data_IF_650257747952
#
_entry.id   IF_650257747952
#
_cell.length_a   1.000
_cell.length_b   1.000
_cell.length_c   1.000
_cell.angle_alpha   90.00
_cell.angle_beta   90.00
_cell.angle_gamma   90.00
#
_symmetry.space_group_name_H-M   'P 1'
#
loop_
_entity.id
_entity.type
_entity.pdbx_description
1 polymer ?
#
# COMPACT_ATOMS: atom_id res chain seq x y z
N UNK A 1 -24.29 26.86 17.86
CA UNK A 1 -24.22 27.02 16.55
C UNK A 1 -23.78 25.77 15.95
N UNK A 2 -25.03 24.72 15.28
CA UNK A 2 -24.36 23.84 14.23
C UNK A 2 -24.18 24.28 13.20
N UNK A 3 -23.10 24.09 12.44
CA UNK A 3 -23.09 24.35 11.01
C UNK A 3 -23.45 23.09 10.05
N UNK A 4 -24.37 23.88 9.24
CA UNK A 4 -25.04 22.33 8.32
C UNK A 4 -23.71 22.07 7.42
N UNK A 5 -23.80 20.38 7.28
CA UNK A 5 -23.15 19.95 6.90
C UNK A 5 -21.86 18.93 8.01
N UNK A 6 -21.78 19.73 9.60
CA UNK A 6 -20.76 19.44 10.27
C UNK A 6 -21.25 18.90 11.18
N UNK A 7 -22.62 18.21 11.19
CA UNK A 7 -23.71 17.56 12.21
C UNK A 7 -22.96 15.91 12.59
N UNK A 8 -21.83 15.25 11.92
CA UNK A 8 -20.59 14.09 12.98
C UNK A 8 -19.27 14.61 12.81
N UNK A 9 -19.31 16.07 12.48
CA UNK A 9 -17.82 16.17 12.69
C UNK A 9 -16.95 16.10 13.87
N UNK A 10 -15.43 15.20 13.87
CA UNK A 10 -14.81 14.60 14.94
C UNK A 10 -15.64 12.86 15.73
N UNK A 11 -17.02 13.02 14.81
CA UNK A 11 -17.75 11.65 15.76
C UNK A 11 -16.71 10.32 14.56
N UNK A 12 -16.98 9.13 15.32
CA UNK A 12 -16.65 7.88 14.78
C UNK A 12 -17.24 8.06 12.92
N UNK A 13 -16.82 7.66 12.00
CA UNK A 13 -17.84 7.55 10.74
C UNK A 13 -18.62 6.18 11.17
N UNK A 14 -20.14 6.37 10.87
CA UNK A 14 -20.81 5.79 10.82
C UNK A 14 -20.66 3.99 9.98
N UNK A 15 -20.77 2.99 9.60
CA UNK A 15 -20.83 1.77 9.00
C UNK A 15 -21.10 1.74 7.73
N UNK A 16 -22.45 2.93 7.71
CA UNK A 16 -23.15 3.22 6.50
C UNK A 16 -22.65 4.34 5.90
N UNK A 17 -21.62 4.87 6.40
CA UNK A 17 -21.18 5.89 5.43
C UNK A 17 -19.92 5.33 5.31
N UNK A 18 -19.33 4.39 5.93
CA UNK A 18 -17.85 3.46 5.38
C UNK A 18 -18.47 2.89 4.18
N UNK A 19 -19.29 2.38 3.86
CA UNK A 19 -20.30 1.13 2.75
C UNK A 19 -19.70 2.22 2.10
N UNK A 20 -21.23 3.19 2.13
CA UNK A 20 -21.14 4.10 0.53
C UNK A 20 -20.37 4.34 0.29
N UNK A 21 -18.98 4.90 1.31
CA UNK A 21 -17.12 5.10 0.38
C UNK A 21 -16.73 3.80 -0.46
N UNK A 22 -17.18 2.94 -0.03
CA UNK A 22 -16.93 1.80 -0.59
C UNK A 22 -17.63 0.98 -1.67
N UNK A 23 -18.09 2.08 -2.42
CA UNK A 23 -19.83 1.87 -3.43
C UNK A 23 -18.67 1.94 -4.84
N UNK A 24 -17.65 2.59 -5.01
CA UNK A 24 -16.55 2.49 -6.03
C UNK A 24 -15.78 1.67 -6.11
N UNK A 25 -15.09 1.00 -5.17
CA UNK A 25 -14.18 -0.65 -4.83
C UNK A 25 -13.98 -0.81 -4.02
N UNK A 26 -13.63 -1.89 -3.22
CA UNK A 26 -13.14 -2.12 -1.77
C UNK A 26 -12.29 -1.14 -1.02
N UNK A 27 -12.77 -0.82 0.27
CA UNK A 27 -11.85 -0.22 1.20
C UNK A 27 -10.96 -1.75 1.94
N UNK A 28 -9.43 -1.21 1.84
CA UNK A 28 -8.68 -1.44 3.13
C UNK A 28 -8.15 -1.01 3.66
N UNK A 29 -8.35 -0.63 5.05
CA UNK A 29 -7.52 -0.49 6.43
C UNK A 29 -6.54 -1.55 6.84
N UNK A 30 -5.50 -0.89 6.63
CA UNK A 30 -4.47 -1.70 7.43
C UNK A 30 -3.64 -1.07 8.36
N UNK A 31 -3.98 -1.49 9.72
CA UNK A 31 -3.40 -1.23 11.00
C UNK A 31 -2.34 -2.30 11.88
N UNK A 32 -1.30 -1.70 11.91
CA UNK A 32 -0.48 -2.68 12.46
C UNK A 32 -0.30 -2.34 13.84
N UNK A 33 -0.37 -3.01 14.65
CA UNK A 33 0.27 -3.59 16.14
C UNK A 33 1.58 -4.09 16.53
N UNK A 34 1.93 -3.91 17.54
CA UNK A 34 3.63 -3.89 17.56
C UNK A 34 4.36 -5.75 16.85
N UNK A 35 3.42 -6.47 17.54
CA UNK A 35 3.24 -7.84 17.13
C UNK A 35 2.71 -8.49 15.66
N UNK A 36 1.59 -7.80 15.29
CA UNK A 36 0.92 -8.42 14.52
C UNK A 36 0.34 -7.30 13.25
N UNK A 37 -0.19 -7.40 11.99
CA UNK A 37 -0.85 -6.00 11.86
C UNK A 37 -2.24 -6.85 10.80
N UNK A 38 -3.16 -6.49 11.23
CA UNK A 38 -4.11 -6.77 10.18
C UNK A 38 -5.18 -5.30 8.85
N UNK A 39 -5.61 -6.42 8.61
CA UNK A 39 -6.67 -5.67 7.21
C UNK A 39 -7.84 -5.69 7.19
N UNK A 40 -8.58 -4.66 7.68
CA UNK A 40 -10.01 -4.11 7.64
C UNK A 40 -11.01 -3.94 6.33
N UNK A 41 -11.76 -4.55 6.07
CA UNK A 41 -12.05 -4.90 4.23
C UNK A 41 -13.40 -4.25 4.59
N UNK A 42 -13.81 -3.36 3.52
CA UNK A 42 -15.37 -2.96 3.53
C UNK A 42 -15.44 -3.26 2.36
N UNK A 43 -16.69 -4.31 1.71
CA UNK A 43 -16.71 -4.59 0.61
C UNK A 43 -18.29 -3.57 0.17
N UNK A 44 -17.79 -3.37 -1.38
CA UNK A 44 -19.12 -2.37 -1.59
C UNK A 44 -20.51 -3.22 -1.37
N UNK A 45 -21.77 -2.74 -1.17
CA UNK A 45 -22.93 -3.02 -0.84
C UNK A 45 -22.80 -3.99 0.33
N UNK A 46 -21.59 -4.18 1.04
CA UNK A 46 -21.39 -5.05 2.33
C UNK A 46 -21.90 -4.45 3.71
N UNK A 47 -23.00 -4.70 4.26
CA UNK A 47 -23.12 -3.90 5.66
C UNK A 47 -21.95 -3.96 6.66
N UNK A 48 -21.15 -4.73 6.42
CA UNK A 48 -20.39 -6.17 7.51
C UNK A 48 -18.71 -5.38 7.42
N UNK A 49 -18.03 -5.26 8.30
CA UNK A 49 -16.35 -5.01 7.77
C UNK A 49 -15.77 -7.12 7.96
N UNK A 50 -15.16 -6.79 7.17
CA UNK A 50 -14.49 -8.10 7.00
C UNK A 50 -12.59 -8.04 7.56
N UNK A 51 -12.46 -8.78 8.43
CA UNK A 51 -11.05 -9.20 9.15
C UNK A 51 -10.16 -9.87 8.57
N UNK A 52 -8.97 -9.89 8.17
CA UNK A 52 -8.09 -10.45 7.36
C UNK A 52 -6.57 -10.53 8.65
N UNK A 53 -6.28 -11.33 9.00
CA UNK A 53 -5.06 -10.95 9.87
C UNK A 53 -4.20 -11.55 8.79
N UNK A 54 -2.62 -10.80 8.94
CA UNK A 54 -1.45 -10.53 8.62
C UNK A 54 -0.55 -10.60 9.51
N UNK A 55 -0.15 -11.66 10.26
CA UNK A 55 0.69 -12.14 11.08
C UNK A 55 2.31 -12.49 10.59
N UNK A 56 2.64 -12.44 9.19
CA UNK A 56 3.83 -12.10 8.87
C UNK A 56 4.52 -10.84 7.96
N UNK A 57 3.24 -9.87 8.73
CA UNK A 57 3.76 -8.29 8.57
C UNK A 57 3.64 -8.17 10.46
N UNK A 58 4.37 -6.96 10.58
CA UNK A 58 4.40 -6.52 12.55
C UNK A 58 4.63 -5.67 11.84
N UNK A 59 3.90 -4.40 13.22
CA UNK A 59 4.24 -2.83 13.08
C UNK A 59 5.71 -2.49 13.66
N UNK A 60 6.68 -3.42 14.81
CA UNK A 60 8.01 -3.36 14.35
C UNK A 60 8.74 -3.51 13.05
N UNK A 61 8.32 -4.44 12.37
CA UNK A 61 8.75 -4.81 11.18
C UNK A 61 8.51 -3.47 10.18
N UNK A 62 7.21 -2.95 9.77
CA UNK A 62 6.58 -1.50 9.56
C UNK A 62 7.95 0.13 10.01
N UNK A 63 7.74 0.16 11.42
CA UNK A 63 9.13 1.13 12.06
C UNK A 63 10.32 0.92 11.44
N UNK A 64 10.87 -0.35 11.28
CA UNK A 64 12.12 -0.27 10.89
C UNK A 64 12.10 -0.15 9.51
N UNK A 65 11.33 -0.29 8.34
CA UNK A 65 11.35 -0.30 7.21
C UNK A 65 11.20 0.99 7.04
N UNK A 66 10.44 1.86 7.77
CA UNK A 66 9.99 3.35 7.65
C UNK A 66 11.59 4.09 7.98
N UNK A 67 12.11 3.82 9.46
CA UNK A 67 13.16 4.01 9.81
C UNK A 67 14.68 4.10 8.60
N UNK A 68 14.79 2.88 8.01
CA UNK A 68 15.74 2.49 6.77
C UNK A 68 15.66 3.38 5.58
N UNK A 69 14.43 3.77 5.20
CA UNK A 69 13.33 4.24 4.06
C UNK A 69 14.54 5.87 4.00
N UNK A 70 13.72 6.52 5.35
CA UNK A 70 14.10 7.94 5.90
C UNK A 70 15.53 7.79 5.79
N UNK A 71 16.48 6.82 6.03
CA UNK A 71 17.59 7.28 6.37
C UNK A 71 18.57 7.18 5.25
N UNK A 72 17.67 6.55 4.26
CA UNK A 72 18.15 6.47 2.94
C UNK A 72 17.92 7.65 1.99
N UNK A 73 16.81 8.64 1.96
CA UNK A 73 16.39 9.98 1.33
C UNK A 73 17.10 10.85 2.33
N UNK A 74 17.34 10.77 3.71
CA UNK A 74 18.43 11.93 3.98
C UNK A 74 19.73 11.55 3.43
N UNK A 75 20.07 10.00 3.73
CA UNK A 75 21.66 10.47 2.86
C UNK A 75 21.80 10.57 1.38
N UNK A 76 20.67 10.39 0.61
CA UNK A 76 20.80 11.19 -1.05
C UNK A 76 20.76 12.90 -0.67
N UNK A 77 19.73 13.51 -0.10
CA UNK A 77 20.21 15.03 0.04
C UNK A 77 21.06 15.09 0.26
N UNK A 78 22.13 14.68 1.18
CA UNK A 78 23.08 14.89 1.95
C UNK A 78 24.34 15.20 0.44
N UNK A 79 24.27 13.87 0.20
CA UNK A 79 25.05 13.23 -1.01
C UNK A 79 25.21 14.37 -2.09
N UNK A 80 24.24 14.69 -2.26
CA UNK A 80 24.19 15.75 -3.66
C UNK A 80 24.79 17.31 -2.93
N UNK A 81 25.09 17.28 -2.18
CA UNK A 81 26.35 18.53 -1.37
C UNK A 81 27.55 17.97 -1.34
N UNK A 82 27.85 16.33 -0.96
CA UNK A 82 29.16 15.99 -0.66
C UNK A 82 29.26 14.83 -1.49
N UNK A 83 30.24 14.37 -2.93
CA UNK A 83 30.78 13.24 -3.97
C UNK A 83 30.82 12.12 -3.07
N UNK A 84 30.43 11.44 -2.01
CA UNK A 84 30.15 9.75 -1.34
C UNK A 84 28.87 9.17 -2.43
N UNK A 85 29.03 8.58 -3.45
CA UNK A 85 27.84 7.81 -3.82
C UNK A 85 28.07 6.37 -3.09
N UNK A 86 26.60 6.32 -2.35
CA UNK A 86 26.84 4.81 -1.95
C UNK A 86 26.78 4.04 -3.36
N UNK A 87 27.13 2.55 -3.52
CA UNK A 87 26.53 2.27 -5.19
C UNK A 87 24.86 2.12 -5.07
N UNK A 88 24.55 2.45 -6.57
CA UNK A 88 23.05 2.72 -6.77
C UNK A 88 22.29 1.24 -6.57
N UNK A 89 23.00 0.36 -7.23
CA UNK A 89 22.88 -0.95 -6.95
C UNK A 89 22.38 -1.56 -5.25
N UNK A 90 22.96 -1.39 -4.36
CA UNK A 90 22.69 -1.79 -3.16
C UNK A 90 21.33 -1.32 -2.48
N UNK A 91 21.22 -0.28 -3.01
CA UNK A 91 19.49 0.95 -2.61
C UNK A 91 18.81 0.52 -3.30
N UNK A 92 18.80 0.23 -4.82
CA UNK A 92 17.21 -0.30 -5.64
C UNK A 92 17.36 -2.05 -4.87
N UNK A 93 18.33 -2.74 -4.69
CA UNK A 93 17.88 -4.14 -3.72
C UNK A 93 17.68 -3.66 -2.47
N UNK A 94 17.41 -2.70 -1.72
CA UNK A 94 17.25 -2.92 -0.42
C UNK A 94 15.51 -2.59 -0.83
N UNK A 95 15.19 -1.63 -1.83
CA UNK A 95 13.83 -0.89 -1.95
C UNK A 95 13.15 -2.10 -2.68
N UNK A 96 13.95 -3.04 -3.45
CA UNK A 96 12.97 -3.96 -4.36
C UNK A 96 12.83 -5.09 -2.94
N UNK A 97 13.47 -5.71 -2.23
CA UNK A 97 13.35 -6.05 -1.36
C UNK A 97 12.15 -5.77 -0.08
N UNK A 98 11.82 -4.57 0.04
CA UNK A 98 10.82 -3.77 0.76
C UNK A 98 9.34 -4.23 0.30
N UNK A 99 9.61 -3.72 -1.03
CA UNK A 99 8.51 -4.01 -1.68
C UNK A 99 8.26 -5.25 -2.07
N UNK A 100 8.69 -6.78 -2.02
CA UNK A 100 8.52 -7.52 -2.36
C UNK A 100 8.13 -7.87 -0.94
N UNK A 101 8.32 -7.54 0.52
CA UNK A 101 7.77 -7.97 1.54
C UNK A 101 6.76 -7.45 1.69
N UNK A 102 5.97 -6.00 1.78
CA UNK A 102 5.04 -5.48 1.22
C UNK A 102 3.84 -6.39 0.30
N UNK A 103 4.52 -6.67 -0.60
CA UNK A 103 3.78 -7.62 -1.61
C UNK A 103 3.40 -8.87 -0.88
N UNK A 104 4.32 -10.03 -0.28
CA UNK A 104 3.99 -11.26 -0.12
C UNK A 104 3.05 -11.04 1.24
N UNK A 105 3.46 -10.15 2.18
CA UNK A 105 2.93 -10.28 3.52
C UNK A 105 1.39 -9.74 3.95
N UNK A 106 1.22 -8.06 3.07
CA UNK A 106 0.35 -7.21 2.79
C UNK A 106 -0.79 -7.23 1.72
N UNK A 107 0.18 -6.90 0.73
CA UNK A 107 -0.73 -7.02 -0.48
C UNK A 107 -1.48 -8.22 -1.25
N UNK A 108 -0.44 -8.70 -1.01
CA UNK A 108 -1.07 -10.61 -1.91
C UNK A 108 -1.97 -10.81 -1.10
N UNK A 109 -2.34 -11.30 0.41
CA UNK A 109 -2.95 -11.75 1.35
C UNK A 109 -4.27 -11.26 0.89
N UNK A 110 -4.10 -9.87 0.76
CA UNK A 110 -5.59 -8.77 0.69
C UNK A 110 -6.29 -9.45 -0.85
N UNK A 111 -5.55 -9.26 -1.55
CA UNK A 111 -5.63 -9.55 -3.24
C UNK A 111 -6.19 -11.07 -3.32
N UNK A 112 -5.49 -11.90 -2.89
CA UNK A 112 -6.00 -13.25 -2.72
C UNK A 112 -7.47 -13.32 -2.23
N UNK A 113 -7.37 -12.90 -1.19
CA UNK A 113 -8.89 -12.87 -0.38
C UNK A 113 -9.93 -12.40 -1.12
N UNK A 114 -9.98 -11.66 -1.79
CA UNK A 114 -11.11 -10.67 -2.08
C UNK A 114 -11.25 -11.19 -3.97
N UNK A 115 -10.02 -12.71 -4.29
CA UNK A 115 -9.85 -13.07 -5.47
C UNK A 115 -9.66 -12.42 -6.78
N UNK A 116 -9.03 -11.42 -6.56
CA UNK A 116 -8.10 -10.55 -7.83
C UNK A 116 -7.02 -10.88 -8.09
N UNK A 117 -6.54 -12.01 -7.54
CA UNK A 117 -5.06 -12.92 -8.09
C UNK A 117 -5.44 -13.65 -8.74
N UNK A 118 -7.00 -14.65 -9.00
CA UNK A 118 -6.92 -15.60 -9.54
C UNK A 118 -7.70 -15.38 -10.76
N UNK A 119 -8.07 -14.51 -11.28
CA UNK A 119 -8.56 -14.23 -12.90
C UNK A 119 -7.62 -13.88 -14.23
N UNK A 120 -7.90 -15.17 -14.67
CA UNK A 120 -7.64 -15.27 -16.08
C UNK A 120 -8.46 -14.27 -16.67
N UNK A 121 -9.53 -13.50 -16.45
CA UNK A 121 -10.35 -12.69 -16.89
C UNK A 121 -9.98 -11.19 -16.94
N UNK A 122 -8.62 -10.98 -15.86
CA UNK A 122 -8.54 -9.45 -16.06
C UNK A 122 -7.95 -8.84 -17.27
N UNK A 123 -9.50 -8.62 -18.41
CA UNK A 123 -9.25 -7.64 -19.62
C UNK A 123 -9.16 -6.77 -19.03
N UNK A 124 -8.03 -5.54 -19.44
CA UNK A 124 -7.74 -4.75 -19.29
C UNK A 124 -8.67 -3.36 -18.89
N UNK A 125 -9.85 -3.64 -18.48
CA UNK A 125 -11.11 -2.59 -18.60
C UNK A 125 -12.33 -2.69 -17.69
N UNK A 126 -11.95 -3.66 -16.79
CA UNK A 126 -12.10 -4.11 -15.57
C UNK A 126 -11.77 -4.61 -14.29
N UNK A 127 -10.24 -3.76 -13.67
CA UNK A 127 -9.52 -4.07 -12.66
C UNK A 127 -10.07 -3.37 -11.74
N UNK A 128 -10.35 -3.68 -10.36
CA UNK A 128 -11.25 -3.37 -9.50
C UNK A 128 -10.24 -2.21 -8.84
N UNK A 129 -10.88 -1.45 -8.75
CA UNK A 129 -10.17 0.19 -8.05
C UNK A 129 -10.11 -0.10 -6.68
N UNK A 130 -9.31 -0.43 -6.05
CA UNK A 130 -9.14 -0.74 -4.15
C UNK A 130 -8.65 0.61 -3.94
N UNK A 131 -8.95 1.25 -2.52
CA UNK A 131 -8.37 1.91 -2.06
C UNK A 131 -7.80 1.65 -0.85
N UNK A 132 -6.78 1.66 -0.49
CA UNK A 132 -5.62 1.64 1.06
C UNK A 132 -6.02 2.86 1.66
N UNK A 133 -6.11 2.10 3.00
CA UNK A 133 -6.09 3.23 4.48
C UNK A 133 -5.01 2.82 4.95
N UNK A 134 -3.67 2.64 5.02
CA UNK A 134 -2.42 2.27 5.67
C UNK A 134 -2.93 3.37 7.44
N UNK A 135 -2.40 2.79 8.17
CA UNK A 135 -2.47 3.62 9.44
C UNK A 135 -1.16 3.34 10.30
N UNK A 136 -0.44 4.71 10.78
CA UNK A 136 0.37 4.34 12.04
C UNK A 136 1.56 4.46 10.62
N UNK A 137 2.97 3.68 11.08
CA UNK A 137 4.20 3.53 10.18
C UNK A 137 3.96 3.15 8.72
N UNK A 138 3.15 2.12 8.84
CA UNK A 138 2.65 1.39 7.28
C UNK A 138 2.60 2.62 6.24
N UNK A 139 1.78 3.65 6.99
CA UNK A 139 1.24 4.78 6.17
C UNK A 139 2.18 5.74 4.86
N UNK A 140 3.93 5.51 5.58
CA UNK A 140 4.94 5.77 5.17
C UNK A 140 5.59 4.84 3.86
N UNK A 141 4.93 3.87 3.86
CA UNK A 141 5.44 2.84 3.13
C UNK A 141 5.28 2.76 1.49
N UNK A 142 5.08 1.84 0.69
CA UNK A 142 5.17 2.44 -0.61
C UNK A 142 3.93 0.76 -1.02
N UNK A 143 3.12 1.05 -0.01
CA UNK A 143 2.43 -0.09 -0.78
C UNK A 143 1.41 -0.21 -2.01
N UNK A 144 1.06 0.79 -2.66
CA UNK A 144 0.47 1.09 -4.07
C UNK A 144 1.83 0.53 -4.94
N UNK A 145 3.20 0.40 -4.36
CA UNK A 145 4.21 -0.29 -5.35
C UNK A 145 4.73 -1.47 -4.82
N UNK A 146 3.93 -2.16 -4.07
CA UNK A 146 4.24 -3.20 -3.58
C UNK A 146 4.54 -4.49 -4.59
N UNK A 147 5.39 -4.79 -4.88
CA UNK A 147 5.47 -6.01 -5.79
C UNK A 147 6.73 -6.81 -5.75
N UNK A 148 6.73 -8.48 -6.71
CA UNK A 148 7.81 -8.98 -6.34
C UNK A 148 8.93 -8.37 -7.85
N UNK A 149 10.06 -7.62 -7.55
CA UNK A 149 10.86 -7.05 -8.81
C UNK A 149 11.93 -8.20 -8.87
N UNK A 150 12.21 -8.54 -7.49
CA UNK A 150 13.50 -9.59 -8.15
C UNK A 150 14.00 -10.28 -8.96
N UNK A 151 12.80 -10.92 -9.53
CA UNK A 151 12.41 -11.80 -11.14
C UNK A 151 12.29 -10.89 -12.05
N UNK A 152 12.66 -9.74 -12.06
CA UNK A 152 12.13 -8.89 -13.28
C UNK A 152 13.30 -8.71 -14.48
N UNK A 153 13.96 -9.50 -14.68
CA UNK A 153 15.22 -9.53 -15.65
C UNK A 153 14.18 -10.10 -17.15
N UNK A 154 13.07 -10.30 -16.77
CA UNK A 154 12.22 -10.67 -17.94
C UNK A 154 11.40 -9.40 -18.50
N UNK A 155 11.72 -8.73 -19.08
CA UNK A 155 11.06 -7.51 -19.59
C UNK A 155 10.94 -6.02 -18.99
N UNK A 156 12.03 -5.75 -19.21
CA UNK A 156 11.98 -4.31 -19.41
C UNK A 156 12.33 -3.94 -20.63
N UNK A 157 11.28 -3.67 -21.63
CA UNK A 157 10.59 -3.53 -22.66
C UNK A 157 9.59 -2.12 -22.77
N UNK A 158 10.10 -1.43 -23.07
CA UNK A 158 9.39 0.14 -23.09
C UNK A 158 8.34 0.75 -22.60
N UNK A 159 9.19 1.74 -21.96
CA UNK A 159 7.60 2.92 -21.93
C UNK A 159 8.75 4.09 -22.04
N UNK A 160 8.68 4.28 -23.16
CA UNK A 160 9.20 5.64 -23.97
C UNK A 160 8.09 5.49 -25.03
N UNK A 161 7.02 6.77 -25.13
CA UNK A 161 6.52 7.84 -25.56
C UNK A 161 6.16 8.64 -24.79
N UNK A 162 7.20 10.35 -25.07
CA UNK A 162 6.37 11.63 -24.54
C UNK A 162 6.30 12.35 -26.17
N UNK A 163 5.60 12.83 -25.82
CA UNK A 163 5.41 13.96 -26.64
C UNK A 163 5.21 14.38 -28.09
N UNK A 164 3.85 14.40 -28.46
CA UNK A 164 3.71 15.55 -29.62
C UNK A 164 2.06 15.29 -29.95
N UNK A 165 1.64 16.61 -29.79
CA UNK A 165 -0.11 17.23 -30.01
C UNK A 165 -0.11 18.53 -29.70
#
# INVERSE_FOLDING_TARGET
MKLPGFKHFLQPTTCDELVQAAQVGPIVVINCQEDHCNALLVMPGCGYVTHIALPDFTGAKAQRTQSEMEKSVRSRKSSERRVRRRPVQEEDMELENVLADLWYNVVKPVLDFIGYTNDADATTHNMPHIKWCPTGAISFLPLHAAGDYTNSTKTRFNRERSGAG
#
